data_IF_075220178643
#
_entry.id   IF_075220178643
#
_cell.length_a   1.000
_cell.length_b   1.000
_cell.length_c   1.000
_cell.angle_alpha   90.00
_cell.angle_beta   90.00
_cell.angle_gamma   90.00
#
_symmetry.space_group_name_H-M   'P 1'
#
loop_
_entity.id
_entity.type
_entity.pdbx_description
1 polymer ?
#
# COMPACT_ATOMS: atom_id res chain seq x y z
N UNK A 1 35.80 20.81 91.95
CA UNK A 1 35.28 19.76 91.88
C UNK A 1 34.37 19.79 90.31
N UNK A 2 34.67 18.89 89.57
CA UNK A 2 34.61 19.35 87.89
C UNK A 2 33.13 18.29 87.42
N UNK A 3 32.38 19.31 87.26
CA UNK A 3 31.07 18.58 86.32
C UNK A 3 31.23 18.73 84.57
N UNK A 4 31.37 17.53 84.34
CA UNK A 4 31.77 17.24 82.85
C UNK A 4 29.83 17.21 82.25
N UNK A 5 29.71 18.50 81.49
CA UNK A 5 28.61 18.43 80.93
C UNK A 5 28.70 17.13 79.30
N UNK A 6 27.86 16.33 79.62
CA UNK A 6 28.26 15.20 78.28
C UNK A 6 27.19 15.85 76.85
N UNK A 7 27.67 16.22 76.02
CA UNK A 7 26.81 16.80 74.88
C UNK A 7 26.75 15.59 74.40
N UNK A 8 25.35 14.94 74.20
CA UNK A 8 24.70 13.84 73.17
C UNK A 8 24.77 14.44 71.86
N UNK A 9 25.59 14.05 70.92
CA UNK A 9 25.04 14.55 69.53
C UNK A 9 23.80 13.72 68.94
N UNK A 10 22.99 14.26 68.77
CA UNK A 10 21.89 13.71 67.82
C UNK A 10 22.64 13.63 66.12
N UNK A 11 22.69 12.29 65.81
CA UNK A 11 22.73 12.27 64.68
C UNK A 11 21.82 12.05 63.56
N UNK A 12 21.34 13.04 63.22
CA UNK A 12 20.08 12.95 62.39
C UNK A 12 20.20 12.28 60.97
N UNK A 13 20.02 10.82 60.67
CA UNK A 13 19.96 10.31 59.57
C UNK A 13 19.47 9.85 58.72
N UNK A 14 19.39 11.58 57.47
CA UNK A 14 18.40 11.75 56.56
C UNK A 14 18.23 10.48 55.75
N UNK A 15 17.10 9.51 55.71
CA UNK A 15 17.00 8.27 55.08
C UNK A 15 16.33 8.95 53.58
N UNK A 16 17.49 9.52 52.82
CA UNK A 16 16.71 9.40 51.35
C UNK A 16 16.64 8.16 50.74
N UNK A 17 15.08 8.03 50.83
CA UNK A 17 14.53 6.87 49.77
C UNK A 17 14.65 7.07 48.67
N UNK A 18 15.59 6.64 47.91
CA UNK A 18 15.76 7.11 46.39
C UNK A 18 14.79 6.13 45.53
N UNK A 19 13.40 6.86 45.27
CA UNK A 19 12.35 6.04 44.73
C UNK A 19 13.22 5.92 42.82
N UNK A 20 13.54 4.98 42.73
CA UNK A 20 14.34 4.50 41.32
C UNK A 20 12.88 3.90 40.45
N UNK A 21 12.34 5.32 40.17
CA UNK A 21 11.00 4.69 38.93
C UNK A 21 11.94 4.22 38.09
N UNK A 22 11.49 2.89 37.92
CA UNK A 22 11.82 2.09 36.81
C UNK A 22 11.10 2.80 36.07
N UNK A 23 11.09 3.29 35.04
CA UNK A 23 10.75 3.86 33.71
C UNK A 23 10.54 2.46 33.10
N UNK A 24 9.82 1.51 33.15
CA UNK A 24 9.41 0.64 32.29
C UNK A 24 8.97 1.63 30.65
N UNK A 25 9.91 0.92 29.70
CA UNK A 25 10.13 1.41 28.55
C UNK A 25 8.86 1.35 28.46
N UNK A 26 7.85 1.77 28.11
CA UNK A 26 6.32 1.86 27.64
C UNK A 26 6.73 1.01 26.79
N UNK A 27 6.06 0.03 26.17
CA UNK A 27 6.04 -0.42 24.98
C UNK A 27 5.03 0.67 24.10
N UNK A 28 6.08 1.40 22.94
CA UNK A 28 5.26 2.16 22.42
C UNK A 28 4.62 1.15 21.64
N UNK A 29 3.74 1.55 21.75
CA UNK A 29 2.56 0.83 20.76
C UNK A 29 2.99 0.60 19.16
N UNK A 30 3.15 0.10 18.97
CA UNK A 30 3.93 -0.37 17.26
C UNK A 30 3.19 0.39 16.39
N UNK A 31 3.17 1.35 15.92
CA UNK A 31 2.78 2.22 14.95
C UNK A 31 2.41 1.27 13.48
N UNK A 32 1.90 1.54 13.01
CA UNK A 32 1.46 0.88 11.55
C UNK A 32 2.15 2.03 10.63
N UNK A 33 2.08 1.72 9.40
CA UNK A 33 3.20 2.64 7.99
C UNK A 33 2.32 3.61 7.88
N UNK A 34 1.08 3.73 8.35
CA UNK A 34 0.62 5.41 7.82
C UNK A 34 0.53 5.98 9.44
N UNK A 35 0.41 5.84 10.32
CA UNK A 35 0.12 6.41 11.51
C UNK A 35 2.01 6.81 11.11
N UNK A 36 3.25 6.16 11.69
CA UNK A 36 4.15 6.72 11.27
C UNK A 36 4.66 8.01 10.24
N UNK A 37 3.85 7.37 8.99
CA UNK A 37 3.89 8.97 8.26
C UNK A 37 3.23 9.78 8.29
N UNK A 38 1.98 9.91 9.38
CA UNK A 38 1.71 10.90 9.66
C UNK A 38 2.29 11.85 10.73
N UNK A 39 2.68 10.79 11.87
CA UNK A 39 3.18 11.79 12.65
C UNK A 39 4.41 12.59 12.29
N UNK A 40 5.26 11.83 10.76
CA UNK A 40 6.32 12.72 10.31
C UNK A 40 5.94 14.18 9.55
N UNK A 41 4.71 14.46 9.32
CA UNK A 41 4.13 15.40 8.39
C UNK A 41 4.50 16.88 8.93
N UNK A 42 4.18 16.91 10.16
CA UNK A 42 4.79 18.28 10.87
C UNK A 42 6.59 18.60 10.49
N UNK A 43 7.22 17.61 10.80
CA UNK A 43 8.71 17.61 10.86
C UNK A 43 9.02 17.90 9.19
N UNK A 44 8.18 17.18 8.05
CA UNK A 44 8.46 16.94 7.06
C UNK A 44 8.14 18.62 6.36
N UNK A 45 6.90 19.68 6.70
CA UNK A 45 5.78 20.39 6.47
C UNK A 45 7.44 21.26 6.91
N UNK A 46 8.13 21.92 8.41
CA UNK A 46 9.13 22.42 8.76
C UNK A 46 9.99 22.44 7.82
N UNK A 47 10.81 21.30 7.44
CA UNK A 47 11.94 21.19 6.53
C UNK A 47 12.00 21.65 5.25
N UNK A 48 10.42 21.71 4.76
CA UNK A 48 10.36 22.14 3.47
C UNK A 48 10.52 23.58 3.50
N UNK A 49 9.53 24.63 5.13
CA UNK A 49 9.66 25.54 5.22
C UNK A 49 10.42 26.58 5.38
N UNK A 50 11.49 25.65 6.23
CA UNK A 50 12.72 26.41 6.77
C UNK A 50 13.74 26.38 5.29
N UNK A 51 13.93 25.59 4.31
CA UNK A 51 14.38 25.58 3.32
C UNK A 51 13.92 26.78 2.07
N UNK A 52 12.59 27.07 2.57
CA UNK A 52 11.96 28.01 1.55
C UNK A 52 11.38 27.22 -0.01
N UNK A 53 11.09 26.13 0.62
CA UNK A 53 10.77 24.98 -0.58
C UNK A 53 8.86 24.89 -0.75
N UNK A 54 8.66 25.72 -2.18
CA UNK A 54 7.31 25.99 -1.72
C UNK A 54 6.55 24.88 -3.11
N UNK A 55 6.77 24.66 -4.02
CA UNK A 55 6.28 24.01 -5.02
C UNK A 55 6.70 22.68 -5.05
N UNK A 56 6.35 21.08 -4.06
CA UNK A 56 6.78 19.90 -4.05
C UNK A 56 6.16 18.99 -4.52
N UNK A 57 5.99 17.90 -5.08
CA UNK A 57 6.15 16.33 -6.02
C UNK A 57 6.03 15.69 -4.34
N UNK A 58 5.33 14.37 -4.63
CA UNK A 58 5.97 13.41 -4.11
C UNK A 58 6.09 11.85 -4.96
N UNK A 59 7.15 11.72 -4.74
CA UNK A 59 7.27 9.95 -5.90
C UNK A 59 7.33 8.88 -4.86
N UNK A 60 7.26 8.10 -6.17
CA UNK A 60 7.20 6.61 -5.49
C UNK A 60 8.46 6.43 -4.70
N UNK A 61 8.10 5.14 -3.48
CA UNK A 61 9.33 5.02 -2.19
C UNK A 61 9.49 3.64 -3.19
N UNK A 62 10.79 3.50 -2.28
CA UNK A 62 11.40 2.56 -2.71
C UNK A 62 11.21 1.44 -1.53
N UNK A 63 11.61 0.03 -1.75
CA UNK A 63 11.37 -0.90 -0.74
C UNK A 63 12.80 -2.02 -1.01
N UNK A 64 13.12 -1.96 0.12
CA UNK A 64 14.56 -2.90 0.42
C UNK A 64 13.75 -3.94 1.37
N UNK A 65 14.23 -5.21 0.95
CA UNK A 65 13.51 -6.76 1.43
C UNK A 65 14.67 -7.21 1.76
N UNK A 66 14.68 -7.89 3.01
CA UNK A 66 16.02 -8.64 3.30
C UNK A 66 16.66 -9.59 2.05
N UNK A 67 18.16 -9.77 2.16
CA UNK A 67 18.15 -10.40 1.15
C UNK A 67 18.39 -9.81 -0.42
N UNK A 68 17.57 -8.61 -0.62
CA UNK A 68 17.27 -8.24 -1.89
C UNK A 68 17.81 -7.11 -2.61
N UNK A 69 17.61 -6.59 -3.46
CA UNK A 69 17.97 -5.56 -3.99
C UNK A 69 16.70 -4.30 -3.54
N UNK A 70 17.21 -3.25 -3.17
CA UNK A 70 16.16 -1.99 -3.40
C UNK A 70 15.79 -2.02 -4.33
N UNK A 71 14.23 -1.59 -4.83
CA UNK A 71 13.49 -1.26 -5.61
C UNK A 71 12.39 -0.50 -5.40
N UNK A 72 11.87 -0.02 -6.57
CA UNK A 72 10.69 0.68 -6.88
C UNK A 72 9.42 -0.26 -7.27
N UNK A 73 9.24 -1.43 -7.30
CA UNK A 73 8.57 -2.11 -7.82
C UNK A 73 8.12 -3.36 -7.25
N UNK A 74 8.39 -3.21 -5.54
CA UNK A 74 8.02 -4.98 -4.78
C UNK A 74 6.96 -4.84 -4.99
N UNK A 75 5.91 -3.75 -5.14
CA UNK A 75 4.54 -4.24 -4.91
C UNK A 75 3.72 -2.62 -4.68
N UNK A 76 2.45 -3.00 -4.55
CA UNK A 76 1.43 -1.77 -4.61
C UNK A 76 1.93 -0.96 -3.62
N UNK A 77 3.14 -1.21 -2.52
CA UNK A 77 3.18 -0.35 -1.07
C UNK A 77 4.14 0.56 -2.28
N UNK A 78 4.93 0.51 -2.69
CA UNK A 78 5.91 1.51 -3.55
C UNK A 78 4.95 3.02 -4.04
N UNK A 79 3.96 2.61 -4.34
CA UNK A 79 3.08 4.17 -4.59
C UNK A 79 2.31 4.31 -3.60
N UNK A 80 1.74 3.50 -2.96
CA UNK A 80 0.77 3.54 -1.82
C UNK A 80 1.22 4.70 -1.05
N UNK A 81 2.65 4.46 -0.38
CA UNK A 81 3.02 5.28 0.40
C UNK A 81 3.33 6.99 0.10
N UNK A 82 3.43 6.93 -1.35
CA UNK A 82 3.74 8.19 -1.99
C UNK A 82 2.58 8.47 -1.77
N UNK A 83 1.42 8.42 -2.42
CA UNK A 83 -0.24 8.73 -2.28
C UNK A 83 -0.63 9.04 -0.96
N UNK A 84 -0.07 8.16 0.36
CA UNK A 84 -0.41 8.96 1.66
C UNK A 84 0.20 10.23 2.13
N UNK A 85 1.60 10.25 1.59
CA UNK A 85 2.30 11.07 2.02
C UNK A 85 1.86 12.63 1.55
N UNK A 86 1.17 12.39 0.09
CA UNK A 86 0.85 13.60 -0.70
C UNK A 86 -0.43 13.80 0.04
N UNK A 87 -1.43 13.28 0.29
CA UNK A 87 -2.52 12.94 1.07
C UNK A 87 -2.07 14.18 2.39
N UNK A 88 -1.38 13.15 2.98
CA UNK A 88 -1.28 13.97 4.22
C UNK A 88 -0.61 15.50 4.44
N UNK A 89 -0.11 15.97 3.52
CA UNK A 89 0.65 17.41 3.31
C UNK A 89 -0.35 17.60 2.65
N UNK A 90 -1.13 17.71 2.00
CA UNK A 90 -2.41 18.06 1.62
C UNK A 90 -3.44 18.58 2.69
N UNK A 91 -3.48 17.67 3.78
CA UNK A 91 -4.28 17.62 5.13
C UNK A 91 -3.79 18.72 5.90
N UNK A 92 -2.44 18.48 6.01
CA UNK A 92 -1.68 19.39 6.98
C UNK A 92 -1.27 20.49 6.30
N UNK A 93 -1.26 20.89 5.07
CA UNK A 93 -1.32 22.05 4.61
C UNK A 93 -2.10 23.50 5.23
N UNK A 94 -1.48 24.49 5.75
CA UNK A 94 -1.86 25.88 6.36
C UNK A 94 -2.83 26.38 5.07
N UNK A 95 -4.13 26.89 5.47
CA UNK A 95 -4.82 27.99 4.55
C UNK A 95 -3.60 29.89 4.61
N UNK A 96 -3.06 29.79 5.60
CA UNK A 96 -2.52 30.76 5.15
C UNK A 96 -1.34 30.67 3.74
N UNK A 97 -2.01 31.53 2.82
CA UNK A 97 -1.33 31.80 1.61
C UNK A 97 0.59 32.03 1.43
N UNK A 98 0.88 32.45 2.82
CA UNK A 98 2.17 32.96 2.92
C UNK A 98 3.45 31.39 3.29
N UNK A 99 2.50 30.80 4.06
CA UNK A 99 3.08 29.58 4.15
C UNK A 99 2.32 28.21 3.78
N UNK A 100 1.73 28.36 2.82
CA UNK A 100 0.95 27.47 2.04
C UNK A 100 1.85 26.32 1.16
N UNK A 101 2.19 25.54 1.20
CA UNK A 101 2.65 24.77 0.21
C UNK A 101 1.99 24.50 -1.55
N UNK A 102 2.59 24.92 -2.59
CA UNK A 102 1.78 23.65 -3.36
C UNK A 102 2.62 22.64 -3.75
N UNK A 103 1.12 21.81 -3.42
CA UNK A 103 1.14 20.21 -3.75
C UNK A 103 1.28 20.02 -5.28
N UNK A 104 2.18 19.07 -5.90
CA UNK A 104 1.71 18.98 -7.25
C UNK A 104 1.38 17.23 -7.01
N UNK A 105 0.05 17.41 -8.14
CA UNK A 105 -1.02 16.45 -7.70
C UNK A 105 0.08 14.70 -8.60
N UNK A 106 -0.33 14.38 -8.11
CA UNK A 106 0.10 12.36 -8.34
C UNK A 106 1.51 12.35 -9.40
N UNK A 107 2.79 13.41 -8.31
CA UNK A 107 4.13 13.63 -8.88
C UNK A 107 4.85 12.36 -9.66
N UNK A 108 4.34 11.39 -9.16
CA UNK A 108 4.81 9.98 -10.14
C UNK A 108 4.54 9.93 -11.09
N UNK A 109 3.09 9.99 -11.37
CA UNK A 109 2.75 10.14 -12.76
C UNK A 109 3.10 10.69 -13.84
N UNK A 110 2.66 12.00 -13.25
CA UNK A 110 3.72 13.30 -14.14
C UNK A 110 5.18 12.62 -14.67
N UNK A 111 6.03 12.37 -13.38
CA UNK A 111 6.87 11.83 -13.48
C UNK A 111 7.36 11.26 -14.61
N UNK A 112 6.61 10.41 -14.97
CA UNK A 112 6.94 8.85 -15.83
C UNK A 112 6.75 9.78 -17.39
N UNK A 113 5.90 10.93 -17.63
CA UNK A 113 6.45 11.01 -19.00
C UNK A 113 7.75 11.95 -19.03
N UNK A 114 8.49 12.22 -18.10
CA UNK A 114 9.86 12.64 -18.20
C UNK A 114 11.05 12.47 -19.04
N UNK A 115 11.45 12.29 -19.77
CA UNK A 115 12.40 11.57 -20.37
C UNK A 115 13.35 11.46 -19.40
N UNK A 116 14.62 10.31 -19.44
CA UNK A 116 15.48 10.71 -18.22
C UNK A 116 15.09 10.98 -16.74
N UNK A 117 14.34 11.10 -16.29
CA UNK A 117 13.84 11.26 -15.04
C UNK A 117 14.19 10.31 -14.37
N UNK A 118 15.26 9.82 -13.48
CA UNK A 118 15.77 9.06 -12.20
C UNK A 118 15.56 9.79 -10.86
N UNK A 119 14.78 9.00 -9.94
CA UNK A 119 15.65 9.70 -8.67
C UNK A 119 16.20 9.09 -7.72
N UNK A 120 17.05 8.07 -8.80
CA UNK A 120 17.79 6.94 -7.96
C UNK A 120 19.11 7.99 -8.21
N UNK A 121 19.58 8.37 -9.30
CA UNK A 121 20.72 8.93 -10.04
C UNK A 121 20.62 10.37 -9.57
N UNK A 122 21.54 11.31 -9.57
CA UNK A 122 22.04 12.97 -9.63
C UNK A 122 21.44 13.62 -10.50
N UNK A 123 21.77 12.77 -11.74
CA UNK A 123 21.60 13.32 -13.26
C UNK A 123 20.06 13.02 -13.69
N UNK A 124 19.26 12.15 -13.13
CA UNK A 124 18.15 11.51 -13.37
C UNK A 124 17.42 12.68 -11.93
N UNK A 125 17.78 13.14 -10.96
CA UNK A 125 16.84 13.93 -10.36
C UNK A 125 16.67 15.69 -10.87
N UNK A 126 17.99 15.75 -11.48
CA UNK A 126 17.63 17.23 -12.27
C UNK A 126 17.02 17.35 -13.78
N UNK A 127 16.43 15.95 -13.84
CA UNK A 127 15.63 16.27 -15.54
C UNK A 127 14.12 16.28 -14.58
N UNK A 128 13.51 16.56 -13.23
CA UNK A 128 12.74 16.64 -12.67
C UNK A 128 12.38 18.27 -12.26
N UNK A 129 13.77 19.09 -12.98
CA UNK A 129 13.18 20.41 -12.29
C UNK A 129 13.17 21.59 -13.82
N UNK A 130 13.04 20.79 -14.85
CA UNK A 130 12.39 20.99 -16.42
C UNK A 130 11.42 21.49 -16.52
N UNK A 131 10.40 20.66 -16.14
CA UNK A 131 9.06 20.78 -16.27
C UNK A 131 8.25 21.42 -15.33
N UNK A 132 6.98 21.92 -16.01
CA UNK A 132 5.88 22.39 -15.25
C UNK A 132 5.14 21.40 -14.98
N UNK A 133 4.34 20.94 -13.58
CA UNK A 133 3.77 19.88 -12.96
C UNK A 133 2.11 20.29 -12.88
N UNK A 134 1.13 20.30 -13.03
CA UNK A 134 -0.33 20.53 -12.30
C UNK A 134 -0.26 20.14 -10.96
N UNK A 135 -0.90 20.73 -10.34
CA UNK A 135 -0.78 21.27 -8.81
C UNK A 135 -2.15 20.31 -8.27
N UNK A 136 -2.39 19.90 -7.26
CA UNK A 136 -3.42 19.50 -6.54
C UNK A 136 -5.11 20.10 -6.91
N UNK A 137 -4.83 21.16 -6.57
CA UNK A 137 -5.76 22.63 -6.66
C UNK A 137 -5.69 23.47 -7.77
N UNK A 138 -6.12 24.31 -8.03
CA UNK A 138 -6.43 25.34 -8.95
C UNK A 138 -6.21 24.98 -10.70
N UNK A 139 -5.75 25.85 -11.69
CA UNK A 139 -5.37 25.42 -12.84
C UNK A 139 -4.40 25.25 -13.42
N UNK A 140 -3.12 26.28 -12.24
CA UNK A 140 -1.87 26.66 -12.61
C UNK A 140 -1.35 25.51 -12.86
N UNK A 141 0.19 25.59 -13.29
CA UNK A 141 1.39 24.22 -13.66
C UNK A 141 2.01 25.11 -12.79
N UNK A 142 3.02 24.59 -12.05
CA UNK A 142 4.43 25.31 -11.80
C UNK A 142 5.59 24.52 -11.85
N UNK A 143 6.44 24.93 -11.83
CA UNK A 143 8.00 24.39 -11.79
C UNK A 143 8.36 24.01 -10.13
N UNK A 144 8.78 22.44 -9.65
CA UNK A 144 8.82 22.13 -8.72
C UNK A 144 10.26 22.61 -8.16
N UNK A 145 10.59 22.99 -6.95
CA UNK A 145 11.52 23.40 -6.12
C UNK A 145 11.65 22.13 -5.19
N UNK A 146 11.23 21.26 -5.04
CA UNK A 146 11.50 19.79 -4.82
C UNK A 146 10.91 18.30 -4.84
N UNK A 147 11.68 17.52 -4.81
CA UNK A 147 10.27 16.18 -4.62
C UNK A 147 10.73 15.42 -3.26
N UNK A 148 9.70 14.99 -2.89
CA UNK A 148 9.99 13.94 -1.53
C UNK A 148 9.60 12.43 -2.14
N UNK A 149 10.43 11.57 -1.62
CA UNK A 149 10.65 10.11 -1.83
C UNK A 149 11.12 9.18 -0.51
N UNK A 150 10.91 8.51 -0.60
CA UNK A 150 11.29 7.65 0.89
C UNK A 150 12.00 6.27 0.43
N UNK A 151 12.52 5.65 1.21
CA UNK A 151 13.20 4.48 1.33
C UNK A 151 12.24 3.13 2.98
N UNK A 152 11.55 2.04 2.57
CA UNK A 152 11.50 1.35 3.33
C UNK A 152 12.29 -0.03 3.50
N UNK A 153 12.82 -0.14 4.93
CA UNK A 153 13.61 -1.09 5.12
C UNK A 153 12.77 -2.44 5.86
N UNK A 154 12.55 -3.14 5.36
CA UNK A 154 11.98 -4.35 5.92
C UNK A 154 13.11 -5.18 6.81
N UNK A 155 12.85 -5.19 7.95
CA UNK A 155 13.64 -6.19 8.60
C UNK A 155 13.51 -7.58 8.13
N UNK A 156 14.32 -8.71 8.90
CA UNK A 156 14.36 -9.93 8.66
C UNK A 156 13.52 -10.66 9.54
N UNK A 157 12.69 -10.25 10.51
CA UNK A 157 11.76 -10.80 11.06
C UNK A 157 9.91 -10.74 10.43
N UNK A 158 10.32 -9.82 8.79
CA UNK A 158 8.80 -9.48 8.06
C UNK A 158 7.91 -8.74 9.24
N UNK A 159 8.25 -8.46 10.09
CA UNK A 159 6.93 -7.79 11.15
C UNK A 159 7.31 -6.50 11.09
N UNK A 160 8.42 -6.38 11.35
CA UNK A 160 8.82 -4.50 11.32
C UNK A 160 9.63 -3.80 9.79
N UNK A 161 9.77 -2.75 9.72
CA UNK A 161 10.12 -1.63 9.00
C UNK A 161 10.26 -0.61 9.30
N UNK A 162 12.03 0.04 9.56
CA UNK A 162 12.28 1.20 8.95
C UNK A 162 12.09 2.38 7.56
N UNK A 163 11.55 3.55 8.05
CA UNK A 163 10.88 4.29 6.99
C UNK A 163 11.68 5.22 7.02
N UNK A 164 12.24 5.97 6.11
CA UNK A 164 13.38 7.05 5.81
C UNK A 164 12.00 7.85 4.91
N UNK A 165 12.15 8.99 4.90
CA UNK A 165 11.77 10.19 3.65
C UNK A 165 12.96 11.44 3.54
N UNK A 166 12.75 11.34 2.32
CA UNK A 166 13.77 11.39 1.61
C UNK A 166 13.48 12.92 0.91
N UNK A 167 14.33 13.99 0.73
CA UNK A 167 14.02 15.40 0.04
C UNK A 167 15.17 15.56 -1.33
N UNK A 168 14.82 15.99 -2.37
CA UNK A 168 16.15 16.61 -3.16
C UNK A 168 15.64 17.96 -3.51
N UNK A 169 16.00 18.89 -4.02
CA UNK A 169 15.92 19.93 -4.40
C UNK A 169 16.53 20.44 -5.79
N UNK A 170 16.03 21.76 -6.26
CA UNK A 170 16.10 22.17 -7.99
C UNK A 170 18.02 22.63 -7.08
N UNK A 171 18.34 22.80 -6.23
CA UNK A 171 19.85 24.02 -5.58
C UNK A 171 20.80 22.54 -6.28
N UNK A 172 20.89 21.13 -5.71
CA UNK A 172 21.57 20.37 -5.53
C UNK A 172 21.74 18.87 -6.32
N UNK A 173 20.38 18.49 -6.12
CA UNK A 173 19.94 17.29 -6.53
C UNK A 173 20.22 15.95 -5.58
N UNK A 174 20.81 16.71 -4.33
CA UNK A 174 21.10 15.54 -2.95
C UNK A 174 19.79 15.19 -2.87
N UNK A 175 20.11 13.81 -2.17
CA UNK A 175 18.76 13.46 -0.97
C UNK A 175 19.53 13.08 0.48
N UNK A 176 18.72 14.31 0.95
CA UNK A 176 18.28 14.43 2.21
C UNK A 176 17.43 14.22 3.19
N UNK A 177 17.52 13.81 3.99
CA UNK A 177 16.69 13.29 5.12
C UNK A 177 15.98 15.08 5.48
N UNK A 178 14.36 14.21 5.29
CA UNK A 178 13.09 15.35 5.30
C UNK A 178 12.64 15.50 6.90
N UNK A 179 13.04 14.13 7.24
CA UNK A 179 12.74 14.24 8.61
C UNK A 179 13.22 12.57 9.39
N UNK A 180 13.58 12.80 11.01
CA UNK A 180 13.94 11.12 11.28
C UNK A 180 13.49 9.80 10.57
N UNK A 181 14.17 8.62 10.80
CA UNK A 181 14.00 7.43 10.31
C UNK A 181 13.18 6.81 11.27
N UNK A 182 12.02 6.56 11.45
CA UNK A 182 10.93 5.98 12.24
C UNK A 182 10.73 4.22 11.88
N UNK A 183 10.26 3.67 13.25
CA UNK A 183 10.07 2.12 12.73
C UNK A 183 8.79 1.88 12.90
N UNK A 184 8.43 1.24 12.35
CA UNK A 184 6.78 0.38 12.26
C UNK A 184 6.10 -0.83 12.06
N UNK A 185 5.31 -1.06 12.36
CA UNK A 185 4.72 -2.15 12.16
C UNK A 185 4.53 -2.89 10.90
N UNK A 186 4.17 -3.77 10.35
CA UNK A 186 3.93 -4.47 9.00
C UNK A 186 2.84 -5.00 9.42
N UNK A 187 1.56 -5.22 8.41
CA UNK A 187 0.50 -5.64 9.07
C UNK A 187 0.07 -6.17 7.62
N UNK A 188 -1.26 -7.40 7.34
CA UNK A 188 -1.66 -7.63 6.63
C UNK A 188 -1.50 -6.73 5.37
N UNK A 189 -1.70 -5.78 4.49
CA UNK A 189 -1.90 -4.67 3.53
C UNK A 189 -0.14 -4.83 3.44
N UNK A 190 0.45 -4.24 4.59
CA UNK A 190 1.67 -4.13 4.42
C UNK A 190 2.58 -5.11 3.89
N UNK A 191 2.29 -6.44 3.97
CA UNK A 191 2.67 -7.99 3.69
C UNK A 191 2.35 -7.93 2.42
N UNK A 192 1.03 -8.07 1.71
CA UNK A 192 0.36 -8.13 0.51
C UNK A 192 1.36 -6.97 -0.12
N UNK A 193 1.24 -5.44 -0.05
CA UNK A 193 1.85 -4.46 -0.74
C UNK A 193 3.11 -4.42 -0.95
N UNK A 194 4.34 -5.32 -0.32
CA UNK A 194 5.50 -5.22 -0.70
C UNK A 194 6.03 -6.60 -1.45
N UNK A 195 4.56 -7.55 -1.80
CA UNK A 195 4.98 -8.92 -2.70
C UNK A 195 4.81 -10.18 -2.54
N UNK A 196 4.59 -10.15 -0.80
CA UNK A 196 4.51 -11.04 -0.22
C UNK A 196 3.47 -11.95 -0.36
N UNK A 197 3.78 -13.38 0.21
CA UNK A 197 2.39 -14.27 -0.08
C UNK A 197 2.26 -15.25 1.14
N UNK A 198 0.78 -15.49 1.40
CA UNK A 198 0.75 -15.93 2.64
C UNK A 198 -0.71 -17.15 2.70
N UNK A 199 -0.61 -18.05 3.35
CA UNK A 199 -2.81 -18.76 3.39
C UNK A 199 -2.71 -18.81 5.00
N UNK A 200 -3.52 -18.74 5.22
CA UNK A 200 -4.11 -18.74 6.82
C UNK A 200 -4.86 -20.29 6.56
N UNK A 201 -4.10 -21.47 6.90
CA UNK A 201 -4.30 -22.70 7.25
C UNK A 201 -5.46 -23.00 8.32
N UNK A 202 -6.53 -23.63 8.37
CA UNK A 202 -7.81 -23.73 9.71
C UNK A 202 -8.48 -21.87 9.42
N UNK A 203 -8.33 -20.58 8.79
CA UNK A 203 -9.13 -19.65 8.97
C UNK A 203 -10.69 -20.36 8.73
N UNK A 204 -11.06 -21.40 8.16
CA UNK A 204 -12.64 -21.97 8.15
C UNK A 204 -12.91 -22.63 9.20
N UNK A 205 -12.19 -22.91 10.80
CA UNK A 205 -12.23 -24.11 11.24
C UNK A 205 -13.31 -23.49 12.53
N UNK A 206 -13.38 -22.08 12.28
CA UNK A 206 -14.65 -21.73 13.32
C UNK A 206 -13.55 -21.34 14.51
N UNK A 207 -13.04 -20.13 14.57
CA UNK A 207 -12.39 -19.37 15.97
C UNK A 207 -12.77 -19.64 17.05
N UNK A 208 -12.33 -19.93 18.08
CA UNK A 208 -12.71 -20.08 19.30
C UNK A 208 -13.52 -19.20 19.56
N UNK A 209 -14.88 -19.45 20.20
CA UNK A 209 -15.97 -18.48 20.37
C UNK A 209 -15.84 -17.71 21.77
N UNK A 210 -14.62 -18.13 22.40
CA UNK A 210 -13.95 -17.52 23.73
C UNK A 210 -13.81 -15.85 23.64
N UNK A 211 -12.98 -15.96 22.05
CA UNK A 211 -12.10 -14.70 21.85
C UNK A 211 -12.78 -13.40 21.62
N UNK A 212 -12.62 -12.23 21.83
CA UNK A 212 -13.42 -10.94 21.15
C UNK A 212 -13.14 -11.03 19.65
N UNK A 213 -14.11 -10.22 19.28
CA UNK A 213 -13.66 -9.86 17.87
C UNK A 213 -12.55 -9.18 17.35
N UNK A 214 -12.17 -8.43 18.08
CA UNK A 214 -10.53 -7.61 18.27
C UNK A 214 -9.57 -8.65 18.42
N UNK A 215 -9.65 -9.36 19.34
CA UNK A 215 -8.45 -10.30 19.63
C UNK A 215 -8.35 -11.74 18.69
N UNK A 216 -9.51 -11.84 17.89
CA UNK A 216 -9.65 -12.78 16.82
C UNK A 216 -8.53 -12.22 15.77
N UNK A 217 -8.95 -11.05 15.08
CA UNK A 217 -7.89 -10.27 14.20
C UNK A 217 -7.28 -9.68 14.47
N UNK A 218 -6.23 -9.55 15.87
CA UNK A 218 -5.19 -9.28 16.72
C UNK A 218 -4.32 -10.85 15.96
N UNK A 219 -4.42 -11.96 16.31
CA UNK A 219 -4.51 -12.98 16.36
C UNK A 219 -3.92 -13.71 14.81
N UNK A 220 -4.82 -13.27 14.03
CA UNK A 220 -4.95 -13.44 12.18
C UNK A 220 -3.89 -12.74 11.39
N UNK A 221 -4.08 -11.42 12.37
CA UNK A 221 -2.85 -10.49 11.84
C UNK A 221 -1.57 -11.07 11.93
N UNK A 222 -1.54 -11.61 13.26
CA UNK A 222 0.07 -12.62 13.69
C UNK A 222 0.03 -13.40 13.09
N UNK A 223 -0.59 -14.04 12.69
CA UNK A 223 -0.51 -15.39 11.94
C UNK A 223 -0.03 -15.18 10.56
N UNK A 224 -0.67 -14.03 10.13
CA UNK A 224 -0.05 -13.50 8.54
C UNK A 224 1.03 -13.03 8.10
N UNK A 225 1.85 -12.68 9.09
CA UNK A 225 3.25 -12.25 9.28
C UNK A 225 3.92 -13.39 9.80
N UNK A 226 3.93 -14.27 10.21
CA UNK A 226 4.27 -15.57 10.46
C UNK A 226 4.86 -16.86 9.59
N UNK A 227 3.59 -16.37 8.52
CA UNK A 227 2.96 -17.66 7.57
C UNK A 227 4.01 -16.85 6.44
N UNK A 228 3.79 -15.66 6.15
CA UNK A 228 4.22 -14.57 4.97
C UNK A 228 6.32 -15.40 5.34
N UNK A 229 6.41 -14.96 6.56
CA UNK A 229 7.90 -15.04 6.73
C UNK A 229 8.31 -16.53 6.87
N UNK A 230 7.38 -17.67 6.54
CA UNK A 230 7.94 -19.01 6.04
C UNK A 230 7.57 -18.96 5.10
N UNK A 231 7.11 -18.86 4.26
CA UNK A 231 6.89 -19.10 2.44
C UNK A 231 8.11 -18.34 2.07
N UNK A 232 8.40 -16.93 2.59
CA UNK A 232 9.52 -17.06 2.01
C UNK A 232 10.81 -17.18 2.11
N UNK A 233 11.23 -18.09 3.38
CA UNK A 233 11.95 -18.72 3.60
C UNK A 233 11.77 -20.11 3.38
N UNK A 234 11.04 -21.02 2.63
CA UNK A 234 10.18 -22.20 2.25
C UNK A 234 10.40 -23.05 2.79
N UNK A 235 10.03 -22.52 4.11
CA UNK A 235 9.46 -23.94 5.02
C UNK A 235 8.10 -23.88 4.83
N UNK A 236 7.02 -22.89 4.70
CA UNK A 236 5.53 -23.11 4.07
C UNK A 236 5.71 -23.19 2.56
N UNK A 237 4.23 -24.26 2.01
CA UNK A 237 4.15 -24.21 0.62
C UNK A 237 3.70 -23.05 0.06
N UNK A 238 3.77 -22.60 -0.95
CA UNK A 238 3.55 -21.25 -1.66
C UNK A 238 1.86 -21.54 -1.52
N UNK A 239 1.23 -20.56 -1.54
CA UNK A 239 -0.33 -20.18 -1.33
C UNK A 239 -1.12 -20.74 -2.52
N UNK A 240 -0.79 -21.29 -3.87
CA UNK A 240 -1.14 -21.30 -5.27
C UNK A 240 -0.92 -23.23 -5.02
N UNK A 241 0.43 -23.54 -4.39
CA UNK A 241 0.70 -25.11 -4.71
C UNK A 241 -0.02 -25.79 -3.43
N UNK A 242 -0.48 -25.38 -2.60
CA UNK A 242 -0.88 -26.12 -1.36
C UNK A 242 -2.36 -26.81 -1.85
N UNK A 243 -2.96 -27.77 -1.43
CA UNK A 243 -3.84 -28.42 -1.74
C UNK A 243 -5.40 -27.66 -0.84
N UNK A 244 -4.92 -27.49 0.23
CA UNK A 244 -6.16 -26.98 0.96
C UNK A 244 -6.10 -25.52 0.58
N UNK A 245 -5.45 -24.85 -0.23
CA UNK A 245 -5.78 -23.15 -0.50
C UNK A 245 -7.42 -23.17 -1.14
N UNK A 246 -8.26 -21.96 -0.33
CA UNK A 246 -9.39 -22.09 -0.92
C UNK A 246 -9.32 -21.51 -2.18
N UNK A 247 -8.87 -20.90 -2.84
CA UNK A 247 -8.96 -20.62 -4.39
C UNK A 247 -7.51 -20.54 -5.43
N UNK A 248 -7.83 -21.16 -6.22
CA UNK A 248 -6.53 -21.12 -7.33
C UNK A 248 -6.75 -20.14 -8.23
N UNK A 249 -5.24 -19.61 -8.70
CA UNK A 249 -5.43 -18.76 -9.62
C UNK A 249 -4.29 -19.49 -10.87
N UNK A 250 -5.42 -19.20 -12.29
CA UNK A 250 -4.36 -20.06 -13.20
C UNK A 250 -4.35 -18.52 -14.01
N UNK A 251 -3.51 -18.85 -15.07
CA UNK A 251 -2.74 -17.41 -16.68
C UNK A 251 -2.65 -18.63 -17.44
N UNK A 252 -3.55 -17.80 -18.29
CA UNK A 252 -3.77 -18.16 -19.63
C UNK A 252 -3.28 -16.77 -20.59
N UNK A 253 -1.91 -17.57 -21.64
CA UNK A 253 -1.84 -16.85 -22.74
C UNK A 253 -2.16 -17.43 -24.27
N UNK A 254 -3.13 -16.69 -24.81
CA UNK A 254 -3.70 -17.36 -25.84
C UNK A 254 -4.55 -18.54 -25.63
N UNK A 255 -5.19 -18.61 -24.58
CA UNK A 255 -5.78 -20.04 -24.18
C UNK A 255 -5.42 -21.05 -23.36
N UNK A 256 -3.79 -20.78 -23.77
CA UNK A 256 -2.91 -22.12 -22.51
C UNK A 256 -2.58 -21.62 -21.80
N UNK A 257 -2.68 -22.52 -20.47
CA UNK A 257 -2.16 -22.42 -19.46
C UNK A 257 -0.46 -21.80 -19.38
N UNK A 258 -0.09 -21.02 -18.37
CA UNK A 258 1.02 -20.75 -18.16
C UNK A 258 1.22 -21.55 -16.62
N UNK A 259 2.84 -22.29 -17.02
CA UNK A 259 2.64 -22.54 -15.49
C UNK A 259 3.52 -21.34 -14.52
N UNK A 260 3.07 -21.70 -13.19
CA UNK A 260 3.59 -20.53 -11.90
C UNK A 260 4.97 -21.32 -11.45
N UNK A 261 6.14 -20.99 -11.31
CA UNK A 261 7.51 -21.49 -11.19
C UNK A 261 7.59 -20.74 -10.35
N UNK A 262 8.62 -21.36 -9.02
CA UNK A 262 8.98 -20.73 -8.14
C UNK A 262 10.64 -20.63 -8.08
N UNK A 263 10.92 -19.25 -7.69
CA UNK A 263 12.10 -19.36 -7.35
C UNK A 263 12.72 -18.35 -5.64
N UNK A 264 13.21 -18.41 -5.22
CA UNK A 264 14.01 -18.03 -3.77
C UNK A 264 12.36 -17.65 -2.52
N UNK A 265 11.31 -18.28 -2.81
CA UNK A 265 10.26 -18.36 -2.10
C UNK A 265 8.79 -17.24 -3.24
N UNK A 266 9.20 -16.86 -3.97
CA UNK A 266 8.61 -15.96 -5.02
C UNK A 266 8.08 -16.58 -6.32
N UNK A 267 6.70 -16.80 -6.46
CA UNK A 267 6.12 -16.94 -7.78
C UNK A 267 6.30 -15.69 -8.92
N UNK A 268 6.94 -16.87 -10.35
CA UNK A 268 7.08 -16.27 -11.51
C UNK A 268 6.28 -16.85 -12.09
N UNK A 269 5.27 -16.08 -13.66
CA UNK A 269 4.92 -16.88 -14.68
C UNK A 269 5.79 -16.02 -15.96
N UNK A 270 5.97 -16.70 -16.83
CA UNK A 270 6.39 -16.06 -18.17
C UNK A 270 5.97 -14.94 -18.49
N UNK A 271 6.80 -13.48 -18.92
CA UNK A 271 6.68 -12.60 -19.89
C UNK A 271 5.77 -12.91 -21.20
N UNK A 272 4.45 -12.46 -20.55
CA UNK A 272 3.57 -12.26 -22.27
C UNK A 272 4.22 -11.68 -23.76
N UNK A 273 4.27 -12.38 -24.57
CA UNK A 273 4.92 -11.23 -25.44
C UNK A 273 3.62 -10.22 -26.15
N UNK A 274 4.51 -9.17 -26.82
CA UNK A 274 3.20 -8.24 -27.32
C UNK A 274 1.99 -8.82 -27.80
N UNK A 275 1.21 -8.55 -27.90
CA UNK A 275 -0.16 -8.89 -28.19
C UNK A 275 -0.94 -9.97 -28.09
N UNK A 276 -0.33 -10.68 -27.00
CA UNK A 276 -0.83 -11.89 -26.63
C UNK A 276 -1.79 -11.55 -25.60
N UNK A 277 -3.30 -12.49 -25.84
CA UNK A 277 -4.57 -12.13 -25.11
C UNK A 277 -4.76 -12.74 -23.66
N UNK A 278 -4.49 -12.34 -22.33
CA UNK A 278 -3.95 -12.31 -21.34
C UNK A 278 -5.75 -12.47 -20.70
N UNK A 279 -5.65 -13.81 -19.95
CA UNK A 279 -7.05 -14.05 -19.14
C UNK A 279 -6.50 -14.72 -18.25
N UNK A 280 -6.90 -14.57 -16.98
CA UNK A 280 -7.24 -15.30 -15.45
C UNK A 280 -7.92 -16.20 -15.46
N UNK A 281 -8.08 -17.10 -14.59
CA UNK A 281 -9.20 -18.25 -14.17
C UNK A 281 -9.17 -18.14 -12.77
N UNK A 282 -10.15 -17.75 -11.58
CA UNK A 282 -10.17 -17.69 -10.35
C UNK A 282 -11.25 -19.26 -10.15
N UNK A 283 -10.51 -20.15 -9.09
CA UNK A 283 -11.15 -21.28 -9.17
C UNK A 283 -11.59 -21.59 -7.60
N UNK A 284 -13.00 -21.91 -7.17
CA UNK A 284 -13.19 -22.17 -5.78
C UNK A 284 -12.38 -23.44 -5.43
N UNK A 285 -11.51 -23.54 -4.26
CA UNK A 285 -11.76 -25.47 -3.86
C UNK A 285 -13.09 -25.61 -3.25
N UNK A 286 -13.30 -27.45 -3.29
CA UNK A 286 -14.60 -27.57 -2.77
C UNK A 286 -14.63 -27.45 -1.76
N UNK A 287 -13.21 -27.72 -1.07
CA UNK A 287 -12.60 -27.73 0.63
C UNK A 287 -13.35 -26.64 1.07
N UNK A 288 -13.27 -25.48 0.65
CA UNK A 288 -13.69 -24.00 1.24
C UNK A 288 -15.16 -23.92 1.57
N UNK A 289 -15.45 -23.23 3.00
CA UNK A 289 -16.33 -23.29 3.35
C UNK A 289 -17.13 -22.03 2.92
N UNK A 290 -18.62 -21.50 2.93
CA UNK A 290 -19.00 -20.05 2.57
C UNK A 290 -18.59 -19.45 0.85
N UNK A 291 -19.25 -18.31 1.19
CA UNK A 291 -18.67 -17.36 0.05
C UNK A 291 -17.22 -16.81 0.50
N UNK A 292 -16.45 -16.66 -1.07
CA UNK A 292 -15.18 -16.24 -1.15
C UNK A 292 -15.57 -14.61 -2.11
N UNK A 293 -14.46 -13.71 -1.23
CA UNK A 293 -14.53 -12.06 -1.78
C UNK A 293 -12.90 -12.72 -2.44
N UNK A 294 -13.01 -12.80 -3.92
CA UNK A 294 -11.44 -12.04 -4.52
C UNK A 294 -10.91 -10.60 -5.18
N UNK A 295 -10.17 -10.27 -4.00
CA UNK A 295 -9.83 -9.28 -5.48
C UNK A 295 -8.33 -9.64 -6.55
N UNK A 296 -8.80 -9.24 -7.28
CA UNK A 296 -7.61 -9.50 -8.66
C UNK A 296 -7.23 -8.55 -8.82
N UNK A 297 -6.02 -8.31 -8.82
CA UNK A 297 -5.11 -7.23 -9.05
C UNK A 297 -3.77 -7.10 -10.60
N UNK A 298 -4.14 -6.26 -11.05
CA UNK A 298 -2.99 -6.55 -12.21
C UNK A 298 -2.25 -5.17 -11.90
N UNK A 299 -0.93 -4.82 -11.86
CA UNK A 299 -0.02 -3.67 -11.39
C UNK A 299 -0.93 -2.85 -10.57
N UNK A 300 -1.50 -3.46 -9.48
CA UNK A 300 -2.54 -2.67 -8.23
C UNK A 300 -3.63 -2.75 -8.40
N UNK A 301 -3.56 -2.43 -9.73
CA UNK A 301 -5.31 -1.96 -10.20
C UNK A 301 -6.40 -3.40 -10.02
N UNK A 302 -6.96 -3.15 -9.42
CA UNK A 302 -8.18 -4.57 -9.55
C UNK A 302 -8.56 -4.31 -10.59
N UNK A 303 -8.66 -5.77 -11.16
CA UNK A 303 -9.89 -6.00 -12.35
C UNK A 303 -11.30 -5.98 -11.96
N UNK A 304 -12.19 -5.52 -10.95
CA UNK A 304 -13.30 -4.82 -11.08
C UNK A 304 -13.63 -3.05 -10.97
N UNK A 305 -13.56 -2.62 -11.60
CA UNK A 305 -13.68 -1.18 -12.24
C UNK A 305 -12.33 -0.71 -12.18
N UNK A 306 -10.76 -0.98 -12.14
CA UNK A 306 -10.01 -0.16 -12.04
C UNK A 306 -9.28 0.26 -10.32
N UNK A 307 -9.96 0.02 -9.45
CA UNK A 307 -10.17 0.29 -8.16
C UNK A 307 -8.49 0.19 -7.62
N UNK A 308 -8.03 0.86 -7.19
CA UNK A 308 -6.56 1.09 -6.35
C UNK A 308 -6.85 1.55 -4.69
N UNK A 309 -7.42 1.08 -4.16
CA UNK A 309 -7.33 0.82 -2.81
C UNK A 309 -7.02 0.26 -2.15
N UNK A 310 -7.29 -0.01 -0.50
CA UNK A 310 -6.92 -1.61 0.31
C UNK A 310 -7.65 -2.60 -0.55
N UNK A 311 -7.04 -3.76 -0.72
CA UNK A 311 -7.93 -4.72 -0.96
C UNK A 311 -8.98 -4.92 0.01
N UNK A 312 -9.25 -4.73 1.38
CA UNK A 312 -10.27 -4.83 1.74
C UNK A 312 -11.55 -3.95 1.03
N UNK A 313 -11.14 -2.90 0.85
CA UNK A 313 -12.08 -1.90 0.53
C UNK A 313 -12.66 -2.12 -1.07
N UNK A 314 -11.34 -2.69 -1.66
CA UNK A 314 -12.16 -3.46 -2.87
C UNK A 314 -13.09 -4.11 -3.29
N UNK A 315 -13.89 -3.58 -4.54
CA UNK A 315 -14.81 -4.72 -5.18
C UNK A 315 -14.42 -5.72 -5.10
N UNK A 316 -15.08 -7.05 -5.50
CA UNK A 316 -14.41 -8.60 -5.20
C UNK A 316 -15.57 -9.63 -5.86
N UNK A 317 -14.75 -10.08 -6.50
CA UNK A 317 -15.43 -11.13 -7.49
C UNK A 317 -15.83 -12.33 -5.91
N UNK A 318 -16.84 -12.53 -6.48
CA UNK A 318 -17.30 -13.47 -5.72
C UNK A 318 -17.37 -15.27 -6.12
N UNK A 319 -16.88 -15.82 -5.25
CA UNK A 319 -17.43 -17.43 -5.48
C UNK A 319 -18.02 -18.13 -4.72
N UNK A 320 -18.98 -18.81 -5.00
CA UNK A 320 -19.96 -19.52 -4.14
C UNK A 320 -19.80 -21.15 -4.37
N UNK A 321 -20.54 -21.66 -3.46
CA UNK A 321 -20.36 -23.37 -3.72
C UNK A 321 -21.55 -23.85 -5.24
N UNK A 322 -22.17 -22.78 -5.45
CA UNK A 322 -22.74 -22.58 -6.77
C UNK A 322 -22.32 -22.28 -7.78
N UNK A 323 -21.36 -21.09 -7.82
CA UNK A 323 -20.49 -20.43 -8.91
C UNK A 323 -18.88 -20.42 -8.55
N UNK A 324 -18.38 -21.92 -9.17
CA UNK A 324 -17.25 -22.31 -8.08
C UNK A 324 -16.04 -21.36 -9.50
N UNK A 325 -16.26 -21.57 -10.35
CA UNK A 325 -14.92 -20.81 -11.64
C UNK A 325 -15.62 -19.28 -11.88
N UNK A 326 -14.48 -18.22 -11.91
CA UNK A 326 -15.04 -17.01 -13.13
C UNK A 326 -13.30 -16.95 -13.69
N UNK A 327 -13.85 -16.81 -14.66
CA UNK A 327 -12.66 -16.24 -16.25
C UNK A 327 -12.67 -14.98 -16.19
N UNK A 328 -11.13 -14.05 -15.59
CA UNK A 328 -11.16 -12.73 -15.66
C UNK A 328 -10.78 -12.48 -17.29
N UNK A 329 -10.82 -11.94 -17.88
CA UNK A 329 -10.73 -11.17 -19.31
C UNK A 329 -10.03 -10.02 -19.65
N UNK A 330 -10.02 -8.95 -18.63
CA UNK A 330 -9.68 -7.37 -18.42
C UNK A 330 -9.93 -6.75 -17.32
N UNK A 331 -10.22 -6.29 -17.47
CA UNK A 331 -10.80 -4.56 -16.42
C UNK A 331 -12.06 -4.24 -16.48
N UNK A 332 -13.29 -5.18 -15.64
CA UNK A 332 -14.52 -4.61 -16.04
C UNK A 332 -14.90 -3.32 -15.31
N UNK A 333 -15.53 -3.00 -16.59
CA UNK A 333 -16.53 -1.47 -16.74
C UNK A 333 -17.19 -1.43 -15.64
N UNK A 334 -16.86 -0.25 -15.14
CA UNK A 334 -18.66 0.09 -14.55
C UNK A 334 -20.33 -0.12 -14.63
N UNK A 335 -20.35 0.01 -16.01
CA UNK A 335 -21.98 -0.50 -16.90
C UNK A 335 -21.99 -1.61 -16.58
N UNK A 336 -20.94 -3.05 -15.60
CA UNK A 336 -21.60 -4.22 -15.54
C UNK A 336 -21.28 -5.08 -16.19
N UNK A 337 -21.57 -4.83 -17.85
CA UNK A 337 -21.32 -5.52 -19.07
C UNK A 337 -20.67 -5.07 -19.75
N UNK A 338 -19.40 -4.82 -19.78
CA UNK A 338 -18.54 -4.66 -20.75
C UNK A 338 -16.83 -4.72 -19.78
N UNK A 339 -16.01 -5.51 -20.74
CA UNK A 339 -14.80 -5.24 -20.07
C UNK A 339 -13.91 -4.78 -21.26
N UNK A 340 -12.43 -3.92 -20.20
CA UNK A 340 -11.22 -3.67 -21.12
C UNK A 340 -10.66 -4.42 -20.82
N UNK A 341 -10.28 -5.48 -22.23
CA UNK A 341 -9.27 -7.01 -22.68
C UNK A 341 -7.94 -6.05 -21.92
N UNK A 342 -7.30 -7.17 -21.59
CA UNK A 342 -5.82 -7.07 -21.12
C UNK A 342 -4.95 -6.94 -21.97
N UNK A 343 -4.00 -5.77 -22.61
CA UNK A 343 -2.77 -6.27 -23.74
C UNK A 343 -1.96 -5.95 -23.26
N UNK A 344 -1.25 -6.11 -23.92
CA UNK A 344 0.41 -6.17 -23.59
C UNK A 344 1.10 -5.23 -24.15
N UNK A 345 2.02 -5.25 -23.76
CA UNK A 345 2.91 -3.41 -24.48
C UNK A 345 4.19 -4.27 -25.40
N UNK A 346 4.57 -3.63 -25.95
CA UNK A 346 6.05 -3.78 -27.10
C UNK A 346 7.03 -4.31 -25.61
N UNK A 347 7.75 -4.90 -25.88
CA UNK A 347 9.30 -4.39 -25.44
C UNK A 347 9.98 -3.59 -24.97
N UNK A 348 10.04 -2.71 -26.30
CA UNK A 348 10.13 -1.43 -26.48
C UNK A 348 9.67 -0.33 -25.57
N UNK A 349 8.42 -0.44 -25.59
CA UNK A 349 7.80 0.37 -24.78
C UNK A 349 7.96 0.34 -23.26
N UNK A 350 7.80 -1.01 -22.78
CA UNK A 350 8.38 -1.48 -21.52
C UNK A 350 9.58 -1.33 -20.85
N UNK A 351 10.50 -1.58 -22.04
CA UNK A 351 12.20 -1.30 -21.56
C UNK A 351 12.57 0.66 -21.94
N UNK A 352 11.11 1.18 -22.47
CA UNK A 352 11.64 2.67 -22.04
C UNK A 352 11.00 3.00 -20.97
N UNK A 353 10.61 2.28 -19.98
CA UNK A 353 9.91 2.12 -18.93
C UNK A 353 11.00 2.20 -17.64
N UNK A 354 12.10 1.76 -18.04
CA UNK A 354 13.12 1.11 -16.99
C UNK A 354 12.64 1.64 -15.90
N UNK A 355 12.87 3.11 -15.31
CA UNK A 355 11.83 3.24 -14.24
C UNK A 355 10.58 3.87 -14.47
N UNK A 356 9.60 3.25 -13.49
CA UNK A 356 8.04 3.38 -14.34
C UNK A 356 7.47 3.78 -12.77
N UNK A 357 7.07 5.19 -12.76
CA UNK A 357 6.78 6.12 -12.37
C UNK A 357 5.12 5.96 -11.75
N UNK A 358 4.78 4.72 -12.91
CA UNK A 358 3.31 4.52 -12.52
C UNK A 358 3.13 3.72 -11.25
N UNK A 359 2.40 2.90 -11.04
CA UNK A 359 1.49 1.90 -10.31
C UNK A 359 1.94 0.57 -11.15
N UNK A 360 2.81 0.45 -11.81
CA UNK A 360 2.74 -0.56 -12.82
C UNK A 360 4.05 -1.67 -11.93
N UNK A 361 3.78 -2.54 -11.37
CA UNK A 361 4.94 -3.49 -10.62
C UNK A 361 5.32 -5.17 -11.40
N UNK A 362 4.78 -5.06 -12.64
CA UNK A 362 4.73 -6.41 -13.40
C UNK A 362 4.34 -7.54 -12.65
N UNK A 363 3.30 -7.24 -11.99
CA UNK A 363 2.85 -8.07 -10.73
C UNK A 363 1.15 -8.61 -10.68
N UNK A 364 0.88 -9.60 -10.91
CA UNK A 364 -0.20 -10.70 -10.69
C UNK A 364 -0.45 -10.44 -9.12
N UNK A 365 -1.41 -10.42 -8.15
CA UNK A 365 -1.92 -10.03 -6.63
C UNK A 365 -2.93 -10.70 -6.42
N UNK A 366 -3.14 -11.40 -6.33
CA UNK A 366 -4.90 -11.98 -5.74
C UNK A 366 -4.89 -12.29 -3.95
N UNK A 367 -5.72 -11.65 -3.57
CA UNK A 367 -6.12 -11.07 -2.27
C UNK A 367 -7.34 -11.60 -1.96
N UNK A 368 -7.54 -12.91 -0.99
CA UNK A 368 -8.96 -13.74 -0.88
C UNK A 368 -9.51 -13.71 0.70
N UNK A 369 -11.02 -12.95 0.64
CA UNK A 369 -11.65 -12.83 2.19
C UNK A 369 -12.76 -14.05 2.12
N UNK A 370 -12.89 -14.21 3.62
CA UNK A 370 -14.11 -15.12 3.75
C UNK A 370 -14.85 -13.75 4.37
N UNK A 371 -16.62 -14.50 3.94
CA UNK A 371 -17.73 -13.89 4.13
C UNK A 371 -17.88 -13.96 5.72
N UNK A 372 -18.01 -12.67 6.47
CA UNK A 372 -18.14 -12.58 8.13
C UNK A 372 -20.17 -13.85 8.29
N UNK A 373 -19.82 -14.52 8.82
CA UNK A 373 -20.62 -15.49 9.18
C UNK A 373 -21.33 -14.62 10.47
N UNK A 374 -22.77 -14.29 10.29
CA UNK A 374 -23.22 -13.53 11.19
C UNK A 374 -22.24 -12.94 12.32
N UNK A 375 -21.70 -11.85 12.40
CA UNK A 375 -21.92 -10.91 13.83
C UNK A 375 -23.06 -10.01 13.46
N UNK A 376 -23.67 -10.36 14.56
CA UNK A 376 -24.91 -9.27 15.00
C UNK A 376 -24.28 -7.66 14.84
N UNK A 377 -24.68 -6.90 14.08
CA UNK A 377 -24.33 -5.30 13.36
C UNK A 377 -23.81 -5.13 14.87
N UNK A 378 -22.56 -4.92 15.21
CA UNK A 378 -22.44 -3.91 16.23
C UNK A 378 -22.24 -2.42 15.55
N UNK A 379 -22.61 -1.66 15.46
CA UNK A 379 -22.20 -0.10 14.39
C UNK A 379 -20.64 0.05 15.06
N UNK A 380 -20.21 -0.06 13.54
CA UNK A 380 -19.12 0.23 13.20
C UNK A 380 -18.63 1.87 13.97
N UNK A 381 -18.18 1.85 15.02
CA UNK A 381 -17.73 3.40 15.16
C UNK A 381 -16.94 3.34 13.87
N UNK A 382 -17.05 3.56 12.90
CA UNK A 382 -15.48 4.17 11.88
C UNK A 382 -15.45 5.02 12.98
N UNK A 383 -13.87 4.93 13.56
CA UNK A 383 -13.15 5.95 13.51
C UNK A 383 -12.72 6.43 12.52
N UNK A 384 -13.34 7.59 12.06
CA UNK A 384 -13.17 8.41 10.86
C UNK A 384 -11.56 8.74 10.53
N UNK A 385 -10.68 7.98 11.09
CA UNK A 385 -8.88 7.84 10.90
C UNK A 385 -8.86 7.79 9.70
N UNK A 386 -8.49 8.93 9.00
CA UNK A 386 -7.24 9.46 7.76
C UNK A 386 -7.24 8.10 6.84
N UNK A 387 -7.25 7.03 7.13
CA UNK A 387 -7.07 5.66 6.41
C UNK A 387 -7.88 5.66 5.07
N UNK A 388 -9.23 6.39 5.02
CA UNK A 388 -10.21 6.35 3.76
C UNK A 388 -9.72 7.35 3.38
N UNK A 389 -8.53 8.40 3.38
CA UNK A 389 -8.47 9.92 2.44
C UNK A 389 -7.21 9.30 1.42
N UNK A 390 -6.76 8.27 1.58
CA UNK A 390 -6.04 8.22 0.26
C UNK A 390 -7.02 7.48 -1.14
N UNK A 391 -7.84 6.99 -0.64
CA UNK A 391 -8.46 6.14 -1.23
C UNK A 391 -9.98 6.97 -1.44
N UNK A 392 -9.88 8.50 -0.77
CA UNK A 392 -10.86 9.59 -0.95
C UNK A 392 -10.04 10.12 -2.05
N UNK A 393 -8.62 10.62 -2.27
CA UNK A 393 -8.30 11.53 -3.19
C UNK A 393 -8.34 10.83 -4.37
N UNK A 394 -8.35 9.53 -4.79
CA UNK A 394 -7.55 8.81 -5.74
C UNK A 394 -9.31 8.75 -6.18
N UNK A 395 -10.87 8.80 -5.13
CA UNK A 395 -12.23 8.74 -5.96
C UNK A 395 -12.61 10.01 -6.28
N UNK A 396 -11.92 11.22 -6.20
CA UNK A 396 -11.80 11.88 -6.75
C UNK A 396 -11.14 12.39 -7.83
N UNK A 397 -11.84 11.92 -9.59
CA UNK A 397 -11.34 12.89 -10.70
C UNK A 397 -13.40 13.72 -10.31
N UNK A 398 -12.64 15.12 -10.45
CA UNK A 398 -13.73 16.08 -10.07
C UNK A 398 -13.47 16.34 -12.02
N UNK A 399 -14.18 16.12 -12.81
CA UNK A 399 -14.77 16.49 -14.44
C UNK A 399 -14.16 17.94 -13.80
N UNK A 400 -13.82 18.68 -12.88
CA UNK A 400 -13.28 20.05 -12.39
C UNK A 400 -12.20 19.65 -11.37
N UNK A 401 -11.41 20.51 -11.48
CA UNK A 401 -10.41 20.48 -10.51
C UNK A 401 -10.69 21.25 -9.38
N UNK A 402 -10.41 21.03 -8.46
CA UNK A 402 -10.25 21.73 -7.02
C UNK A 402 -10.10 23.57 -7.39
N UNK A 403 -10.80 24.24 -7.30
CA UNK A 403 -10.24 25.47 -7.42
C UNK A 403 -9.05 26.14 -6.19
N UNK A 404 -9.39 25.67 -5.41
CA UNK A 404 -8.63 26.07 -3.97
C UNK A 404 -8.40 24.68 -3.04
N UNK A 405 -7.29 25.07 -2.26
CA UNK A 405 -7.01 24.14 -0.73
C UNK A 405 -8.51 23.48 -0.26
N UNK A 406 -8.92 24.50 0.15
CA UNK A 406 -10.38 24.43 0.89
C UNK A 406 -11.60 23.42 0.34
N UNK A 407 -11.44 24.00 -1.11
CA UNK A 407 -12.61 22.64 -1.67
C UNK A 407 -11.85 21.46 -2.18
N UNK A 408 -10.39 21.19 -2.08
CA UNK A 408 -10.18 20.09 -2.13
C UNK A 408 -10.40 19.31 -0.94
N UNK A 409 -9.56 20.09 0.31
CA UNK A 409 -10.02 19.30 1.72
C UNK A 409 -11.07 18.60 1.38
N UNK A 410 -12.49 19.80 1.91
CA UNK A 410 -13.55 19.19 1.47
C UNK A 410 -13.86 17.99 0.69
N UNK A 411 -13.11 17.96 -0.47
CA UNK A 411 -13.60 16.97 -1.80
C UNK A 411 -13.02 15.79 -0.97
N UNK A 412 -11.76 15.83 -0.58
CA UNK A 412 -11.05 14.64 -0.08
C UNK A 412 -12.26 13.60 1.50
N UNK A 413 -12.84 14.98 2.18
CA UNK A 413 -13.77 14.49 3.47
C UNK A 413 -15.00 13.79 2.83
N UNK A 414 -14.99 14.70 1.61
CA UNK A 414 -16.73 13.74 1.59
C UNK A 414 -16.26 12.42 0.27
N UNK A 415 -15.22 12.14 -0.37
CA UNK A 415 -14.97 11.40 -1.27
C UNK A 415 -15.03 9.84 -0.99
N UNK A 416 -15.31 9.50 0.26
CA UNK A 416 -15.42 7.86 0.95
C UNK A 416 -16.94 7.30 0.07
N UNK A 417 -17.62 8.28 -1.13
CA UNK A 417 -18.33 7.70 -1.59
C UNK A 417 -18.18 7.94 -3.27
N UNK A 418 -17.10 8.36 -3.77
CA UNK A 418 -17.22 8.16 -5.27
C UNK A 418 -15.88 7.22 -5.81
N UNK A 419 -15.92 6.75 -6.60
CA UNK A 419 -14.51 5.90 -7.58
C UNK A 419 -14.07 7.01 -8.65
N UNK A 420 -12.83 7.03 -8.88
CA UNK A 420 -12.31 7.43 -10.31
C UNK A 420 -11.40 6.37 -11.14
N UNK A 421 -11.19 7.21 -12.43
CA UNK A 421 -10.58 6.36 -13.17
C UNK A 421 -9.12 7.00 -13.59
N UNK A 422 -8.37 6.01 -13.62
CA UNK A 422 -6.76 6.07 -14.51
C UNK A 422 -5.87 5.11 -14.98
N UNK A 423 -5.24 5.29 -15.96
CA UNK A 423 -4.40 4.19 -17.10
C UNK A 423 -3.28 4.24 -16.90
N UNK A 424 -2.50 3.30 -17.21
CA UNK A 424 -2.01 2.58 -17.88
C UNK A 424 -0.58 1.38 -17.25
N UNK A 425 -0.02 0.75 -17.68
CA UNK A 425 0.93 -0.42 -17.45
C UNK A 425 1.18 -1.18 -18.58
N UNK A 426 2.14 -2.10 -18.30
CA UNK A 426 2.67 -3.53 -19.07
C UNK A 426 1.47 -4.30 -19.74
N UNK A 427 0.74 -4.50 -18.47
CA UNK A 427 -0.55 -5.44 -19.13
C UNK A 427 -1.78 -3.92 -19.11
N UNK A 428 -1.98 -3.26 -20.01
CA UNK A 428 -2.80 -2.32 -20.28
C UNK A 428 -4.31 -2.64 -20.78
N UNK A 429 -5.03 -1.73 -20.43
CA UNK A 429 -6.01 -1.70 -21.44
C UNK A 429 -6.04 -2.00 -22.79
N UNK A 430 -7.00 -3.17 -23.47
CA UNK A 430 -7.22 -3.60 -24.71
C UNK A 430 -8.83 -2.86 -24.88
N UNK A 431 -8.94 -3.37 -26.22
CA UNK A 431 -10.63 -3.65 -27.09
C UNK A 431 -11.24 -3.62 -25.76
N UNK A 432 -12.49 -2.75 -26.10
CA UNK A 432 -13.87 -3.37 -25.02
C UNK A 432 -14.60 -4.80 -25.68
N UNK A 433 -15.20 -5.36 -24.63
CA UNK A 433 -15.98 -7.12 -24.89
C UNK A 433 -16.89 -6.88 -24.04
N UNK A 434 -17.72 -7.79 -24.55
CA UNK A 434 -18.87 -8.04 -23.70
C UNK A 434 -18.67 -9.06 -22.32
N UNK A 435 -18.90 -8.55 -21.14
CA UNK A 435 -18.58 -9.80 -19.78
C UNK A 435 -19.90 -9.05 -18.93
N UNK A 436 -20.44 -9.47 -18.60
CA UNK A 436 -22.04 -9.14 -17.95
C UNK A 436 -21.41 -10.05 -16.59
N UNK A 437 -21.57 -9.24 -15.43
CA UNK A 437 -21.34 -9.26 -14.44
C UNK A 437 -22.76 -9.28 -13.35
N UNK A 438 -23.13 -9.76 -12.34
CA UNK A 438 -23.96 -9.51 -11.43
C UNK A 438 -24.01 -8.94 -10.19
N UNK A 439 -23.95 -7.90 -9.47
CA UNK A 439 -23.88 -7.56 -7.99
C UNK A 439 -24.44 -8.18 -7.30
N UNK A 440 -24.13 -8.64 -5.99
CA UNK A 440 -24.18 -9.76 -5.33
C UNK A 440 -23.69 -8.63 -3.89
N UNK A 441 -24.44 -8.54 -2.66
CA UNK A 441 -23.98 -8.14 -1.55
C UNK A 441 -23.06 -9.35 -0.71
N UNK A 442 -22.34 -9.10 -0.19
CA UNK A 442 -20.86 -9.75 0.28
C UNK A 442 -20.81 -8.79 1.49
N UNK A 443 -20.47 -9.49 2.84
CA UNK A 443 -19.72 -8.49 3.97
C UNK A 443 -18.38 -9.67 4.19
N UNK A 444 -17.07 -8.74 3.53
CA UNK A 444 -15.93 -9.50 3.98
C UNK A 444 -15.86 -9.57 5.27
N UNK A 445 -15.08 -10.26 5.94
CA UNK A 445 -13.86 -10.33 7.08
C UNK A 445 -12.68 -9.53 6.72
N UNK A 446 -12.77 -8.13 7.44
CA UNK A 446 -11.52 -7.38 7.35
C UNK A 446 -10.11 -8.00 6.84
N UNK A 447 -9.60 -9.39 8.07
CA UNK A 447 -8.69 -9.98 7.76
C UNK A 447 -8.77 -11.04 6.47
N UNK A 448 -7.70 -11.07 5.34
CA UNK A 448 -8.04 -11.96 4.23
C UNK A 448 -7.11 -13.38 4.98
N UNK A 449 -8.08 -14.11 4.23
CA UNK A 449 -7.52 -15.70 4.44
C UNK A 449 -6.37 -15.93 3.73
N UNK A 450 -5.90 -15.27 2.78
CA UNK A 450 -4.93 -15.89 1.64
C UNK A 450 -4.53 -14.52 1.04
N UNK A 451 -3.54 -14.38 0.26
CA UNK A 451 -2.66 -13.58 -0.26
C UNK A 451 -1.52 -13.82 -0.96
N UNK A 452 -2.04 -14.20 -2.53
CA UNK A 452 -0.49 -14.42 -3.47
C UNK A 452 -0.18 -13.00 -4.43
N UNK A 453 0.84 -13.20 -4.56
CA UNK A 453 1.68 -12.61 -5.49
C UNK A 453 2.29 -13.08 -6.77
N UNK A 454 2.21 -12.98 -7.96
CA UNK A 454 2.62 -13.39 -9.06
C UNK A 454 3.54 -12.17 -9.91
N UNK A 455 4.88 -12.78 -9.97
CA UNK A 455 5.67 -11.73 -11.06
C UNK A 455 5.74 -11.80 -12.50
N UNK A 456 4.97 -11.04 -13.33
CA UNK A 456 5.37 -11.49 -14.84
C UNK A 456 6.52 -10.37 -15.66
N UNK A 457 6.82 -9.42 -14.61
CA UNK A 457 7.81 -8.63 -14.96
C UNK A 457 8.22 -7.51 -14.43
N UNK A 458 9.93 -7.51 -14.44
CA UNK A 458 11.10 -7.25 -13.79
C UNK A 458 11.45 -5.79 -14.35
N UNK A 459 10.24 -4.58 -14.43
CA UNK A 459 11.32 -3.88 -15.32
C UNK A 459 12.93 -3.41 -14.50
#
# INVERSE_FOLDING_TARGET
MKYQASIMKMTFTLLIALITTMVVPGMSQAQTIQQGLQKQIPQVIAYLNQRQLKTVGVLKFRVKKPGEKITASAGALNSLLADRLEVGLILANPFDEARQLNIIKDASAQAAEIKEADHLTEAGRQAFFGPEFKLAWGKEKKAADAFLTGIVLVHDDNQRASVGILCFDKANGKLERACEVFDVNLDAESIGGIGESFFLRGAFDGGSTQLSFNDQQKQKQQQILNTAARVKKQQDTFPLMDAAAPVKLEIFYDGRKVPVTMKDGQAFVAEPEEGQKVEMALIRNSSAKGRLGIVLKVNGENTLYRQVKRDFDCNKWILSPDHTRTVVKGYQMKDDNTAEQFQVLSEAESARRAMDYGRHTGQIQMTVFQELQQAKPQPTILNEDEQDLVAMLRGVQPEEQPANLGALKSQIRLAGKKQPETRGGLIVQGAQTDNKVKTVKFQADPTPVMSVTITYYRP
#
